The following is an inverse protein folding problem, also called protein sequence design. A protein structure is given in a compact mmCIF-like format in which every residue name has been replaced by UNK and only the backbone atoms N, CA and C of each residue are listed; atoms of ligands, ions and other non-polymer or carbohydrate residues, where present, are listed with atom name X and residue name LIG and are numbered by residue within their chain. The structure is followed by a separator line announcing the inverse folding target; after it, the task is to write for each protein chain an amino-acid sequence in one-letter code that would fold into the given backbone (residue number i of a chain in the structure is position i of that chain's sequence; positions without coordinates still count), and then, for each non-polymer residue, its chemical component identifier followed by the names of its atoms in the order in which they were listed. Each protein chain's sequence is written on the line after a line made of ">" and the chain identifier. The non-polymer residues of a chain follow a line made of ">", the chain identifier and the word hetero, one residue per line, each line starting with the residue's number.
data_IF_541512564269
#
_entry.id   IF_541512564269
#
_cell.length_a   1.000
_cell.length_b   1.000
_cell.length_c   1.000
_cell.angle_alpha   90.00
_cell.angle_beta   90.00
_cell.angle_gamma   90.00
#
_symmetry.space_group_name_H-M   'P 1'
#
loop_
_entity.id
_entity.type
_entity.pdbx_description
1 polymer ?
#
# COMPACT_ATOMS: atom_id res chain seq x y z
N UNK A 1 -0.98 -4.61 -20.80
CA UNK A 1 0.42 -3.47 -20.44
C UNK A 1 1.78 -4.16 -19.60
N UNK A 2 2.68 -4.81 -20.12
CA UNK A 2 4.00 -5.49 -19.68
C UNK A 2 3.71 -5.18 -18.29
N UNK A 3 3.56 -4.11 -17.73
CA UNK A 3 3.45 -3.62 -16.24
C UNK A 3 2.47 -4.85 -15.41
N UNK A 4 1.90 -5.41 -15.91
CA UNK A 4 0.76 -6.12 -15.84
C UNK A 4 0.69 -7.41 -15.67
N UNK A 5 2.00 -8.04 -16.37
CA UNK A 5 1.99 -9.18 -16.36
C UNK A 5 2.49 -10.09 -15.16
N UNK A 6 2.53 -10.92 -15.09
CA UNK A 6 2.85 -12.15 -13.66
C UNK A 6 4.08 -12.62 -13.74
N UNK A 7 4.46 -13.37 -15.46
CA UNK A 7 5.63 -13.80 -15.27
C UNK A 7 6.17 -12.75 -15.45
N UNK A 8 6.31 -11.88 -16.23
CA UNK A 8 7.44 -10.60 -16.76
C UNK A 8 7.69 -9.97 -15.81
N UNK A 9 7.26 -10.00 -14.55
CA UNK A 9 7.54 -9.47 -12.96
C UNK A 9 7.69 -10.43 -12.16
N UNK A 10 7.84 -11.79 -12.45
CA UNK A 10 8.56 -12.67 -11.57
C UNK A 10 9.93 -12.95 -11.31
N UNK A 11 10.78 -12.16 -11.42
CA UNK A 11 12.45 -12.41 -11.57
C UNK A 11 12.92 -12.56 -10.10
N UNK A 12 13.41 -13.64 -9.80
CA UNK A 12 13.64 -14.16 -8.21
C UNK A 12 15.44 -13.97 -8.45
N UNK A 13 15.63 -13.42 -7.66
CA UNK A 13 16.75 -12.61 -7.06
C UNK A 13 17.38 -12.91 -5.61
N UNK A 14 18.47 -13.22 -5.54
CA UNK A 14 18.78 -13.07 -4.11
C UNK A 14 19.96 -11.56 -3.69
N UNK A 15 19.86 -11.35 -2.39
CA UNK A 15 20.16 -10.03 -2.35
C UNK A 15 21.81 -9.90 -3.08
N UNK A 16 22.48 -10.77 -2.98
CA UNK A 16 23.79 -10.61 -3.39
C UNK A 16 23.75 -10.11 -4.75
N UNK A 17 22.84 -11.27 -5.31
CA UNK A 17 22.78 -11.19 -7.13
C UNK A 17 21.87 -9.53 -7.26
N UNK A 18 21.54 -9.19 -6.41
CA UNK A 18 20.68 -7.86 -6.54
C UNK A 18 21.79 -6.75 -6.32
N UNK A 19 22.71 -6.92 -5.63
CA UNK A 19 23.64 -6.01 -5.17
C UNK A 19 24.97 -5.56 -6.23
N UNK A 20 25.22 -7.39 -6.87
CA UNK A 20 25.98 -7.52 -8.01
C UNK A 20 25.49 -7.03 -9.32
N UNK A 21 23.80 -6.82 -9.54
CA UNK A 21 23.43 -6.25 -10.66
C UNK A 21 23.42 -4.57 -10.75
N UNK A 22 23.13 -4.42 -9.40
CA UNK A 22 23.20 -2.96 -9.20
C UNK A 22 23.47 -2.58 -8.09
N UNK A 23 24.97 -2.28 -8.45
CA UNK A 23 25.95 -1.89 -6.94
C UNK A 23 25.81 -0.12 -6.87
N UNK A 24 25.34 0.46 -7.62
CA UNK A 24 24.88 1.71 -7.29
C UNK A 24 23.73 2.13 -6.52
N UNK A 25 22.94 0.77 -6.26
CA UNK A 25 21.79 1.63 -5.63
C UNK A 25 22.06 0.44 -3.95
N UNK A 26 21.66 1.57 -2.66
CA UNK A 26 22.45 0.89 -1.41
C UNK A 26 21.16 0.40 -0.75
N UNK A 27 20.80 -1.58 -1.52
CA UNK A 27 19.39 -1.61 -1.08
C UNK A 27 19.78 -2.20 0.38
N UNK A 28 20.64 -2.34 0.98
CA UNK A 28 20.64 -2.85 2.59
C UNK A 28 20.39 -2.11 3.52
N UNK A 29 20.81 -0.49 2.96
CA UNK A 29 20.69 0.34 3.66
C UNK A 29 18.97 1.19 3.50
N UNK A 30 18.71 1.03 2.02
CA UNK A 30 17.01 1.29 1.72
C UNK A 30 16.00 -0.12 2.98
N UNK A 31 16.71 -0.98 2.82
CA UNK A 31 15.42 -2.22 4.01
C UNK A 31 15.74 -1.66 5.31
N UNK A 32 16.80 -1.62 6.19
CA UNK A 32 17.32 -1.52 7.07
C UNK A 32 16.48 -0.09 7.50
N UNK A 33 16.25 0.82 6.30
CA UNK A 33 15.65 2.59 7.00
C UNK A 33 13.95 2.12 6.92
N UNK A 34 13.44 1.41 6.29
CA UNK A 34 12.10 0.56 6.05
C UNK A 34 12.09 -0.23 7.10
N UNK A 35 12.83 -1.13 7.87
CA UNK A 35 12.67 -2.24 8.67
C UNK A 35 12.62 -3.04 8.49
N UNK A 36 13.00 -3.49 7.50
CA UNK A 36 12.99 -5.09 6.75
C UNK A 36 14.32 -5.39 7.30
N UNK A 37 14.30 -6.64 7.82
CA UNK A 37 15.18 -7.49 8.49
C UNK A 37 15.90 -8.36 7.24
N UNK A 38 17.26 -8.57 6.93
CA UNK A 38 18.03 -9.00 6.16
C UNK A 38 17.81 -10.70 6.14
N UNK A 39 17.11 -11.05 6.90
CA UNK A 39 16.61 -12.81 7.13
C UNK A 39 15.76 -12.62 5.84
N UNK A 40 14.74 -11.78 5.57
CA UNK A 40 13.71 -11.96 4.70
C UNK A 40 14.25 -11.37 3.56
N UNK A 41 15.04 -10.73 3.05
CA UNK A 41 16.37 -10.63 2.11
C UNK A 41 16.75 -11.77 1.47
N UNK A 42 16.66 -12.98 1.69
CA UNK A 42 17.49 -13.71 1.14
C UNK A 42 16.88 -14.45 -0.25
N UNK A 43 15.30 -14.18 -0.80
CA UNK A 43 14.85 -14.27 -2.04
C UNK A 43 14.30 -13.58 -1.84
N UNK A 44 14.08 -12.40 -2.91
CA UNK A 44 13.35 -11.26 -3.50
C UNK A 44 12.60 -11.54 -5.14
N UNK A 45 11.79 -10.66 -5.02
CA UNK A 45 11.06 -10.81 -6.68
C UNK A 45 11.20 -9.43 -6.96
N UNK A 46 12.31 -9.28 -7.92
CA UNK A 46 12.36 -7.78 -9.01
C UNK A 46 11.04 -7.86 -9.64
N UNK A 47 10.03 -6.68 -10.01
CA UNK A 47 8.99 -6.75 -10.66
C UNK A 47 9.44 -6.36 -11.94
N UNK A 48 10.65 -5.52 -12.02
CA UNK A 48 11.05 -4.56 -12.82
C UNK A 48 12.69 -4.75 -13.74
N UNK A 49 13.21 -5.74 -13.52
CA UNK A 49 14.74 -5.20 -13.83
C UNK A 49 15.19 -4.04 -14.65
N UNK A 50 14.84 -3.79 -15.78
CA UNK A 50 14.78 -2.57 -16.67
C UNK A 50 15.14 -0.98 -15.81
N UNK A 51 13.84 -1.28 -14.91
CA UNK A 51 13.75 0.09 -13.89
C UNK A 51 15.11 0.09 -12.98
N UNK A 52 15.38 -0.98 -12.82
CA UNK A 52 16.27 -1.15 -11.46
C UNK A 52 17.43 -1.00 -12.67
N UNK A 53 17.96 -0.92 -13.71
CA UNK A 53 19.16 -1.08 -14.48
C UNK A 53 19.21 0.35 -14.51
N UNK A 54 18.22 0.91 -15.04
CA UNK A 54 17.82 2.49 -15.30
C UNK A 54 18.52 3.34 -14.20
N UNK A 55 17.69 3.39 -13.00
CA UNK A 55 18.07 3.26 -11.53
C UNK A 55 19.96 3.34 -11.23
N UNK A 56 19.72 2.21 -11.49
CA UNK A 56 21.52 1.84 -10.58
C UNK A 56 22.27 3.26 -11.34
N UNK A 57 22.05 3.09 -13.33
CA UNK A 57 22.79 4.47 -13.53
C UNK A 57 22.75 5.71 -13.06
N UNK A 58 21.68 5.90 -12.40
CA UNK A 58 21.14 7.29 -12.37
C UNK A 58 21.70 7.69 -10.71
N UNK A 59 21.78 6.34 -10.29
CA UNK A 59 22.35 6.25 -8.98
C UNK A 59 23.66 6.31 -8.03
N UNK A 60 24.68 6.29 -9.52
CA UNK A 60 26.06 6.50 -9.27
C UNK A 60 26.63 7.80 -9.20
N UNK A 61 27.80 8.41 -8.66
CA UNK A 61 28.41 9.25 -7.92
C UNK A 61 28.21 10.51 -8.70
N UNK A 62 28.06 10.49 -9.99
CA UNK A 62 28.55 11.89 -10.76
C UNK A 62 27.34 12.49 -10.67
N UNK A 63 26.12 11.83 -10.74
CA UNK A 63 24.84 12.26 -10.59
C UNK A 63 24.75 12.63 -8.96
N UNK A 64 24.88 12.76 -8.14
CA UNK A 64 24.95 13.06 -6.72
C UNK A 64 24.47 14.34 -6.15
N UNK A 65 24.53 15.46 -7.15
CA UNK A 65 23.74 16.49 -7.21
C UNK A 65 22.39 16.77 -7.71
N UNK A 66 22.62 16.06 -9.15
CA UNK A 66 20.68 15.91 -9.28
C UNK A 66 19.97 14.71 -8.46
N UNK A 67 20.44 14.12 -7.89
CA UNK A 67 19.66 12.91 -6.97
C UNK A 67 19.31 13.91 -5.46
N UNK A 68 19.89 14.36 -5.05
CA UNK A 68 19.90 15.26 -3.73
C UNK A 68 18.47 16.57 -4.32
N UNK A 69 18.97 16.88 -5.43
CA UNK A 69 17.83 17.67 -5.85
C UNK A 69 16.33 17.49 -6.23
N UNK A 70 16.54 15.49 -6.57
CA UNK A 70 15.41 15.25 -6.97
C UNK A 70 14.58 14.70 -5.83
N UNK A 71 15.54 14.59 -4.97
CA UNK A 71 15.04 14.24 -3.10
C UNK A 71 14.28 15.00 -2.78
N UNK A 72 15.13 16.47 -2.96
CA UNK A 72 14.59 17.54 -2.69
C UNK A 72 13.00 17.79 -3.10
N UNK A 73 13.22 17.77 -3.80
CA UNK A 73 12.06 17.94 -4.70
C UNK A 73 10.95 17.23 -4.29
N UNK A 74 11.05 15.98 -3.96
CA UNK A 74 9.99 14.72 -3.75
C UNK A 74 9.25 15.33 -2.43
N UNK A 75 10.45 15.66 -1.62
CA UNK A 75 9.87 16.22 -0.09
C UNK A 75 9.07 17.19 0.07
N UNK A 76 9.72 18.55 -0.60
CA UNK A 76 8.75 19.46 -0.77
C UNK A 76 7.35 19.23 -1.48
N UNK A 77 7.30 18.12 -2.79
CA UNK A 77 6.22 18.09 -3.13
C UNK A 77 5.12 17.07 -2.41
N UNK A 78 5.78 15.96 -1.38
CA UNK A 78 5.24 15.24 -0.94
C UNK A 78 4.32 16.06 0.86
N UNK A 79 5.07 16.90 0.99
CA UNK A 79 4.78 17.73 1.99
C UNK A 79 4.22 19.13 1.48
N UNK A 80 3.52 19.25 0.32
CA UNK A 80 2.71 20.45 -0.51
C UNK A 80 2.44 20.76 0.66
N UNK A 81 1.09 19.99 0.68
CA UNK A 81 -0.60 20.11 1.98
C UNK A 81 -0.36 21.04 3.06
N UNK A 82 0.98 20.71 3.40
CA UNK A 82 1.09 21.46 5.24
C UNK A 82 2.16 22.65 5.28
N UNK A 83 2.92 22.93 4.28
CA UNK A 83 3.79 23.98 4.04
C UNK A 83 2.63 25.20 3.53
N UNK A 84 3.14 26.56 2.98
CA UNK A 84 2.60 27.58 2.52
C UNK A 84 1.51 27.38 1.50
N UNK A 85 0.45 28.10 1.57
CA UNK A 85 -0.35 28.74 0.69
C UNK A 85 0.19 28.30 -0.56
N UNK A 86 1.50 29.16 -0.87
CA UNK A 86 1.81 29.44 -2.10
C UNK A 86 2.11 28.13 -2.91
N UNK A 87 3.51 27.07 -2.08
CA UNK A 87 3.35 26.23 -2.88
C UNK A 87 2.41 24.76 -2.91
N UNK A 88 1.28 24.67 -1.74
CA UNK A 88 0.11 24.07 -2.06
C UNK A 88 -0.85 24.56 -3.20
N UNK A 89 -1.01 26.01 -3.67
CA UNK A 89 -1.31 26.30 -4.56
C UNK A 89 -0.76 25.70 -5.84
N UNK A 90 0.71 26.33 -5.92
CA UNK A 90 1.27 25.54 -7.25
C UNK A 90 0.93 24.16 -7.13
N UNK A 91 1.36 23.17 -6.27
CA UNK A 91 1.02 21.94 -6.36
C UNK A 91 -0.28 21.39 -6.69
N UNK A 92 -1.19 22.17 -6.45
CA UNK A 92 -2.66 22.12 -7.05
C UNK A 92 -2.95 22.27 -8.14
N UNK A 93 -2.77 23.17 -8.59
CA UNK A 93 -2.33 23.92 -10.32
C UNK A 93 -1.40 23.15 -11.17
N UNK A 94 -0.81 22.43 -11.10
CA UNK A 94 0.18 20.99 -12.10
C UNK A 94 -0.54 19.75 -11.53
N UNK A 95 -0.52 19.50 -10.49
CA UNK A 95 -0.91 18.53 -10.34
C UNK A 95 -2.60 18.16 -10.18
N UNK A 96 -3.44 18.97 -9.55
CA UNK A 96 -4.84 18.72 -9.77
C UNK A 96 -5.48 19.48 -10.95
N UNK A 97 -4.96 20.56 -11.38
CA UNK A 97 -5.92 21.05 -12.24
C UNK A 97 -5.26 20.58 -13.72
N UNK A 98 -3.61 20.68 -14.05
CA UNK A 98 -3.36 20.64 -15.43
C UNK A 98 -3.38 18.61 -15.64
N UNK A 99 -2.79 17.94 -14.46
CA UNK A 99 -2.71 16.58 -14.75
C UNK A 99 -3.90 15.98 -14.27
N UNK A 100 -4.38 16.11 -13.24
CA UNK A 100 -5.79 15.40 -12.77
C UNK A 100 -7.41 16.14 -13.26
N UNK A 101 -7.51 17.45 -14.25
CA UNK A 101 -8.64 17.89 -14.72
C UNK A 101 -9.38 18.75 -13.94
N UNK A 102 -9.04 18.44 -12.47
CA UNK A 102 -9.80 18.95 -11.27
C UNK A 102 -10.15 20.66 -11.27
N UNK A 103 -10.82 21.07 -11.20
CA UNK A 103 -11.43 22.52 -11.37
C UNK A 103 -10.95 23.40 -9.87
N UNK A 104 -11.20 22.89 -8.45
CA UNK A 104 -10.73 23.52 -7.17
C UNK A 104 -10.21 22.42 -6.36
N UNK A 105 -9.29 23.12 -5.62
CA UNK A 105 -9.50 21.87 -4.59
C UNK A 105 -10.29 21.59 -3.18
N UNK A 106 -9.81 20.60 -2.45
CA UNK A 106 -10.83 20.53 -1.52
C UNK A 106 -10.88 21.48 -0.26
N UNK A 107 -11.87 21.70 -0.49
CA UNK A 107 -12.11 22.77 1.10
C UNK A 107 -11.46 22.30 2.43
N UNK A 108 -10.79 23.15 2.94
CA UNK A 108 -9.91 22.69 4.82
C UNK A 108 -10.93 22.08 5.36
N UNK A 109 -11.90 21.99 5.70
CA UNK A 109 -12.68 20.61 6.25
C UNK A 109 -12.35 19.43 5.74
N UNK A 110 -12.51 19.17 4.05
CA UNK A 110 -12.37 17.80 3.75
C UNK A 110 -11.09 17.45 4.01
N UNK A 111 -10.02 18.10 3.56
CA UNK A 111 -8.85 18.29 3.77
C UNK A 111 -8.24 17.60 5.29
N UNK A 112 -8.76 17.84 6.24
CA UNK A 112 -8.92 17.93 7.31
C UNK A 112 -9.12 16.80 8.27
N UNK A 113 -10.44 16.04 7.42
CA UNK A 113 -10.64 14.80 7.33
C UNK A 113 -10.12 13.76 6.98
N UNK A 114 -9.66 14.02 5.60
CA UNK A 114 -8.61 12.87 4.67
C UNK A 114 -7.43 12.42 5.42
N UNK A 115 -6.87 14.04 6.23
CA UNK A 115 -5.86 13.73 6.80
C UNK A 115 -6.05 13.05 8.33
N UNK A 116 -7.23 13.19 9.40
CA UNK A 116 -7.19 12.08 10.05
C UNK A 116 -7.91 10.66 10.30
N UNK A 117 -8.86 10.74 8.52
CA UNK A 117 -8.89 9.24 8.06
C UNK A 117 -7.24 8.71 7.89
N UNK A 118 -6.66 9.24 7.12
CA UNK A 118 -5.23 8.85 7.08
C UNK A 118 -4.31 8.86 8.12
N UNK A 119 -4.12 9.12 9.01
CA UNK A 119 -3.10 9.19 10.13
C UNK A 119 -4.27 8.49 11.29
N UNK A 120 -5.53 8.01 11.61
CA UNK A 120 -6.27 7.64 12.59
C UNK A 120 -7.37 6.98 12.06
N UNK A 121 -7.24 6.16 11.06
CA UNK A 121 -8.80 5.54 10.60
C UNK A 121 -9.51 4.81 10.93
N UNK A 122 -9.01 4.18 12.10
CA UNK A 122 -9.21 3.22 12.62
C UNK A 122 -10.59 3.98 13.54
N UNK A 123 -9.87 5.17 14.11
CA UNK A 123 -10.52 5.62 15.43
C UNK A 123 -11.53 6.21 15.11
N UNK A 124 -11.65 7.26 13.49
CA UNK A 124 -12.70 7.78 12.73
C UNK A 124 -13.53 6.77 12.54
N UNK A 125 -13.13 5.58 11.95
CA UNK A 125 -13.91 4.17 11.71
C UNK A 125 -14.73 3.62 12.84
N UNK A 126 -14.14 3.47 13.68
CA UNK A 126 -15.30 3.59 15.22
C UNK A 126 -16.52 4.18 15.19
N UNK A 127 -16.01 5.35 15.15
CA UNK A 127 -17.19 6.61 15.69
C UNK A 127 -18.59 5.93 14.31
N UNK A 128 -18.10 5.92 12.96
CA UNK A 128 -18.71 5.79 11.67
C UNK A 128 -19.35 4.19 12.20
N UNK A 129 -18.99 2.88 12.20
CA UNK A 129 -19.61 1.75 12.55
C UNK A 129 -20.33 1.86 13.57
N UNK A 130 -19.98 2.58 14.57
CA UNK A 130 -21.08 2.93 15.91
C UNK A 130 -22.87 3.17 15.25
N UNK A 131 -22.54 4.14 14.40
CA UNK A 131 -23.55 4.92 13.79
C UNK A 131 -24.17 4.50 12.63
N UNK A 132 -23.62 3.88 11.51
CA UNK A 132 -23.86 3.46 10.52
C UNK A 132 -23.82 1.63 9.87
N UNK A 133 -23.11 1.17 10.43
CA UNK A 133 -22.77 0.10 10.61
C UNK A 133 -22.52 -1.09 11.82
N UNK A 134 -23.94 -1.51 11.88
CA UNK A 134 -23.76 -2.47 13.82
C UNK A 134 -23.64 -3.42 13.23
N UNK A 135 -23.51 -4.32 14.54
CA UNK A 135 -23.22 -5.77 14.42
C UNK A 135 -23.82 -6.33 13.53
N UNK A 136 -25.00 -6.28 14.13
CA UNK A 136 -26.27 -7.41 13.61
C UNK A 136 -25.66 -7.02 11.62
N UNK A 137 -25.68 -5.88 11.03
CA UNK A 137 -25.08 -5.69 9.83
C UNK A 137 -23.99 -6.79 9.56
N UNK A 138 -22.80 -6.45 10.38
CA UNK A 138 -21.57 -7.57 10.81
C UNK A 138 -21.53 -8.61 10.56
N UNK A 139 -22.62 -9.12 11.41
CA UNK A 139 -22.84 -10.71 11.24
C UNK A 139 -23.84 -11.45 10.52
N UNK A 140 -24.68 -10.42 10.06
CA UNK A 140 -25.48 -10.85 8.53
C UNK A 140 -24.49 -10.69 7.87
N UNK A 141 -23.51 -10.21 6.82
CA UNK A 141 -22.59 -10.15 5.72
C UNK A 141 -21.59 -11.24 6.64
N UNK A 142 -21.03 -11.65 7.52
CA UNK A 142 -20.37 -13.03 7.79
C UNK A 142 -21.20 -14.23 7.52
N UNK A 143 -22.30 -14.07 7.91
CA UNK A 143 -23.03 -15.41 7.01
C UNK A 143 -23.04 -15.33 5.78
N UNK A 144 -23.19 -14.79 5.22
CA UNK A 144 -23.22 -14.44 3.67
C UNK A 144 -21.94 -14.99 3.22
N UNK A 145 -21.22 -14.05 3.29
CA UNK A 145 -19.50 -14.88 3.43
C UNK A 145 -19.43 -16.28 3.03
N UNK A 146 -20.22 -17.03 4.76
CA UNK A 146 -19.90 -18.37 5.18
C UNK A 146 -20.67 -18.88 4.25
N UNK A 147 -22.26 -19.10 3.60
CA UNK A 147 -22.62 -19.74 2.56
C UNK A 147 -21.77 -19.08 1.55
N UNK A 148 -21.44 -18.61 0.89
CA UNK A 148 -20.68 -18.71 -0.62
C UNK A 148 -19.81 -19.41 -0.65
N UNK A 149 -18.70 -19.36 0.78
CA UNK A 149 -17.29 -20.59 0.71
C UNK A 149 -18.27 -21.88 0.81
N UNK A 150 -19.24 -22.04 1.74
CA UNK A 150 -19.96 -23.70 1.63
C UNK A 150 -20.51 -23.77 -0.29
N UNK A 151 -21.15 -22.81 -0.66
CA UNK A 151 -21.49 -23.17 -1.91
C UNK A 151 -20.71 -23.42 -2.85
N UNK A 152 -19.53 -22.52 -2.59
CA UNK A 152 -18.11 -22.73 -3.76
C UNK A 152 -17.41 -24.11 -3.38
N UNK A 153 -17.41 -24.51 -2.05
CA UNK A 153 -17.21 -25.85 -1.96
C UNK A 153 -17.43 -27.29 -2.45
N UNK A 154 -19.42 -26.90 -2.28
CA UNK A 154 -20.15 -27.69 -3.29
C UNK A 154 -19.94 -28.06 -4.77
N UNK A 155 -19.41 -26.46 -5.50
CA UNK A 155 -19.41 -26.41 -6.74
C UNK A 155 -18.05 -26.91 -6.90
N UNK A 156 -16.54 -27.20 -6.21
CA UNK A 156 -15.71 -27.77 -6.85
C UNK A 156 -15.47 -28.73 -7.01
N UNK A 157 -16.52 -30.03 -5.53
CA UNK A 157 -16.82 -31.48 -5.32
C UNK A 157 -17.49 -31.99 -6.64
N UNK A 158 -18.32 -30.62 -7.30
CA UNK A 158 -19.76 -31.21 -8.54
C UNK A 158 -18.99 -31.13 -9.81
N UNK A 159 -17.07 -30.44 -9.90
CA UNK A 159 -16.19 -30.08 -11.10
C UNK A 159 -15.80 -31.36 -11.90
N UNK A 160 -16.71 -31.82 -13.28
CA UNK A 160 -15.94 -33.42 -13.36
C UNK A 160 -14.97 -33.31 -14.41
N UNK A 161 -14.20 -31.89 -14.68
CA UNK A 161 -12.62 -31.68 -15.50
C UNK A 161 -11.54 -31.79 -14.41
N UNK A 162 -12.10 -31.71 -12.84
CA UNK A 162 -10.70 -31.67 -11.86
C UNK A 162 -10.54 -33.02 -11.26
N UNK A 163 -9.80 -33.19 -11.31
CA UNK A 163 -9.34 -34.21 -10.55
C UNK A 163 -9.32 -33.99 -9.39
N UNK A 164 -9.01 -35.77 -8.41
CA UNK A 164 -9.19 -35.78 -6.75
C UNK A 164 -8.45 -34.80 -5.95
N UNK A 165 -7.02 -35.14 -6.79
CA UNK A 165 -5.60 -34.24 -6.38
C UNK A 165 -6.01 -32.39 -6.30
N UNK A 166 -6.28 -32.32 -7.24
CA UNK A 166 -6.89 -30.90 -7.29
C UNK A 166 -8.14 -30.77 -6.38
N UNK A 167 -9.17 -31.34 -6.57
CA UNK A 167 -10.55 -31.03 -5.64
C UNK A 167 -9.84 -30.67 -4.47
N UNK A 168 -8.97 -31.78 -3.87
CA UNK A 168 -8.17 -31.86 -2.74
C UNK A 168 -7.87 -30.41 -2.12
N UNK A 169 -6.64 -29.98 -3.12
CA UNK A 169 -5.76 -28.19 -3.24
C UNK A 169 -6.75 -27.20 -3.02
N UNK A 170 -8.00 -27.21 -3.93
CA UNK A 170 -9.23 -26.09 -3.72
C UNK A 170 -9.83 -26.01 -2.57
N UNK A 171 -9.78 -27.45 -2.27
CA UNK A 171 -10.67 -27.12 -0.61
C UNK A 171 -9.44 -26.28 0.40
N UNK A 172 -7.89 -26.76 0.64
CA UNK A 172 -7.05 -26.81 1.07
C UNK A 172 -7.12 -24.88 0.95
N UNK A 173 -7.28 -24.49 0.16
CA UNK A 173 -6.99 -23.05 -0.35
C UNK A 173 -8.38 -22.62 -0.19
N UNK A 174 -9.78 -22.86 0.02
CA UNK A 174 -11.08 -22.71 0.38
C UNK A 174 -10.67 -22.41 1.96
N UNK A 175 -10.32 -23.34 2.78
CA UNK A 175 -10.33 -23.26 3.96
C UNK A 175 -9.28 -22.59 4.48
N UNK A 176 -7.92 -22.05 3.79
CA UNK A 176 -7.58 -20.56 3.73
C UNK A 176 -8.23 -19.30 4.34
N UNK A 177 -9.34 -18.95 3.60
CA UNK A 177 -9.45 -17.69 3.14
C UNK A 177 -9.56 -16.87 4.38
N UNK A 178 -8.68 -15.81 4.39
CA UNK A 178 -9.33 -15.20 5.74
C UNK A 178 -10.29 -13.99 5.27
N UNK A 179 -11.39 -13.69 6.07
CA UNK A 179 -12.75 -12.87 5.78
C UNK A 179 -12.34 -11.80 6.81
N UNK A 180 -12.25 -10.24 6.12
CA UNK A 180 -12.28 -9.37 6.55
C UNK A 180 -13.85 -8.63 6.01
N UNK A 181 -14.76 -8.56 7.25
CA UNK A 181 -15.86 -7.33 6.65
C UNK A 181 -16.10 -5.87 8.26
N UNK A 182 -16.05 -4.97 7.16
CA UNK A 182 -16.71 -4.03 7.79
C UNK A 182 -15.73 -3.37 8.53
N UNK A 183 -15.49 -3.59 9.86
CA UNK A 183 -14.47 -3.27 11.07
C UNK A 183 -13.60 -4.11 11.75
N UNK A 184 -12.69 -3.98 12.09
CA UNK A 184 -11.46 -4.84 12.35
C UNK A 184 -12.03 -5.69 13.80
N UNK A 185 -11.78 -6.73 14.51
CA UNK A 185 -12.33 -7.35 15.71
C UNK A 185 -11.52 -6.77 16.71
N UNK A 186 -10.60 -6.37 16.38
CA UNK A 186 -9.54 -5.66 17.61
C UNK A 186 -9.14 -4.38 16.80
N UNK A 187 -9.75 -3.33 17.63
CA UNK A 187 -9.18 -1.70 16.94
C UNK A 187 -8.10 -1.58 17.35
N UNK A 188 -7.18 -0.43 16.72
CA UNK A 188 -5.88 0.05 17.03
C UNK A 188 -6.23 0.87 18.06
N UNK A 189 -5.47 0.84 19.37
CA UNK A 189 -5.40 1.52 20.58
C UNK A 189 -4.12 2.71 20.42
N UNK A 190 -5.03 3.64 20.30
CA UNK A 190 -4.52 4.97 20.49
C UNK A 190 -4.25 6.05 21.63
N UNK A 191 -4.57 5.26 22.56
CA UNK A 191 -4.60 5.97 24.04
C UNK A 191 -2.69 6.40 24.30
N UNK A 192 -1.92 6.54 23.41
CA UNK A 192 -0.38 6.95 23.30
C UNK A 192 -0.60 7.76 22.51
N UNK A 193 -1.21 8.32 21.92
CA UNK A 193 -1.28 9.44 21.02
C UNK A 193 -1.79 10.15 22.00
N UNK A 194 -0.14 11.36 21.04
CA UNK A 194 -0.42 12.39 21.62
C UNK A 194 -0.34 13.52 20.82
N UNK A 195 -1.40 14.31 20.29
CA UNK A 195 -1.37 15.21 19.31
C UNK A 195 -1.47 17.08 20.16
N UNK A 196 -0.32 17.58 19.87
CA UNK A 196 0.17 19.15 20.47
C UNK A 196 -0.23 19.63 19.09
N UNK A 197 -1.30 20.70 19.25
CA UNK A 197 -1.57 21.04 18.18
C UNK A 197 -0.75 22.87 17.93
N UNK A 198 0.32 23.11 19.08
CA UNK A 198 1.35 24.13 19.48
C UNK A 198 2.44 23.57 18.28
N UNK A 199 2.39 22.67 18.08
CA UNK A 199 3.72 22.12 17.01
C UNK A 199 3.24 21.73 15.49
N UNK A 200 4.45 22.20 14.72
CA UNK A 200 4.39 21.86 13.17
C UNK A 200 3.75 20.54 13.03
N UNK A 201 3.12 20.11 11.83
CA UNK A 201 2.98 18.99 11.42
C UNK A 201 4.40 17.96 11.16
N UNK A 202 5.26 18.53 11.30
CA UNK A 202 6.56 17.49 11.01
C UNK A 202 7.32 17.88 12.34
#
# INVERSE_FOLDING_TARGET
>A
TELRDPQANYNKMTLKQLGDNYPNIPLEALANGEGIKSEYMQELIVGQPAFFAAYDKLSAAENASVLKALMLWSVIRSSSAYLTDEIREANFDFFGKTMSGRKEDYPLWKRATNQVENQMGEALGRIYCKKFFPESSKKMMETLVKNLQISLGERIDAQTWMSDVTKAAAHKKLDKFYVKIGYPNKWTDYSLLNIDPSKSYY
#
